data_IF_238407039869
#
_entry.id   IF_238407039869
#
_cell.length_a   1.000
_cell.length_b   1.000
_cell.length_c   1.000
_cell.angle_alpha   90.00
_cell.angle_beta   90.00
_cell.angle_gamma   90.00
#
_symmetry.space_group_name_H-M   'P 1'
#
loop_
_entity.id
_entity.type
_entity.pdbx_description
1 polymer ?
#
# COMPACT_ATOMS: atom_id res chain seq x y z
N UNK A 1 -17.92 17.36 63.82
CA UNK A 1 -17.36 18.40 62.94
C UNK A 1 -16.55 17.98 61.54
N UNK A 2 -17.35 17.88 60.62
CA UNK A 2 -16.99 17.93 59.09
C UNK A 2 -16.09 18.02 58.26
N UNK A 3 -14.70 17.86 57.97
CA UNK A 3 -13.28 18.10 57.72
C UNK A 3 -13.78 18.12 55.94
N UNK A 4 -13.80 18.72 55.04
CA UNK A 4 -14.13 18.40 53.50
C UNK A 4 -12.52 18.42 52.92
N UNK A 5 -12.24 17.32 52.47
CA UNK A 5 -11.01 17.29 51.61
C UNK A 5 -11.35 17.51 50.45
N UNK A 6 -10.56 18.82 49.76
CA UNK A 6 -10.94 19.10 48.13
C UNK A 6 -10.25 18.32 47.49
N UNK A 7 -10.82 17.22 46.42
CA UNK A 7 -9.30 16.64 45.84
C UNK A 7 -9.37 17.75 44.47
N UNK A 8 -8.54 18.41 44.36
CA UNK A 8 -8.17 18.84 43.20
C UNK A 8 -7.90 17.46 42.28
N UNK A 9 -8.59 17.76 41.12
CA UNK A 9 -7.99 17.19 40.13
C UNK A 9 -7.02 18.06 38.73
N UNK A 10 -6.05 17.38 39.53
CA UNK A 10 -4.84 18.01 38.36
C UNK A 10 -5.06 16.96 37.03
N UNK A 11 -5.58 18.49 36.07
CA UNK A 11 -5.65 18.02 34.52
C UNK A 11 -4.38 17.74 34.02
N UNK A 12 -3.66 16.23 34.21
CA UNK A 12 -3.24 15.80 33.19
C UNK A 12 -3.17 15.94 31.92
N UNK A 13 -2.61 17.09 30.97
CA UNK A 13 -2.41 16.98 29.46
C UNK A 13 -1.55 15.97 29.32
N UNK A 14 -1.99 14.78 28.68
CA UNK A 14 -1.65 13.88 28.31
C UNK A 14 -0.70 15.02 26.85
N UNK A 15 0.31 15.12 27.36
CA UNK A 15 1.34 15.54 25.81
C UNK A 15 1.33 14.57 25.10
N UNK A 16 0.55 14.61 23.95
CA UNK A 16 0.86 13.80 23.00
C UNK A 16 2.06 13.50 22.73
N UNK A 17 2.85 12.45 22.95
CA UNK A 17 4.35 11.88 22.54
C UNK A 17 3.80 12.11 20.69
N UNK A 18 4.74 12.71 20.06
CA UNK A 18 4.20 12.81 18.84
C UNK A 18 5.00 11.05 18.21
N UNK A 19 4.18 10.67 18.04
CA UNK A 19 4.65 9.42 17.46
C UNK A 19 5.50 9.44 16.36
N UNK A 20 6.73 8.83 15.77
CA UNK A 20 7.35 9.33 14.66
C UNK A 20 6.23 7.94 13.56
N UNK A 21 6.43 8.41 12.46
CA UNK A 21 5.60 7.59 11.79
C UNK A 21 6.31 6.45 11.17
N UNK A 22 5.57 5.38 10.96
CA UNK A 22 6.37 3.71 10.85
C UNK A 22 7.02 3.94 9.36
N UNK A 23 6.34 5.26 8.59
CA UNK A 23 7.14 5.62 6.69
C UNK A 23 7.06 6.66 6.85
N UNK A 24 8.37 7.33 6.62
CA UNK A 24 8.29 8.73 6.19
C UNK A 24 9.24 9.06 4.75
N UNK A 25 8.41 9.93 3.79
CA UNK A 25 9.33 10.40 2.56
C UNK A 25 9.61 11.82 2.44
N UNK A 26 10.73 12.34 2.40
CA UNK A 26 11.36 13.89 2.39
C UNK A 26 11.66 14.06 0.83
N UNK A 27 10.90 15.13 0.60
CA UNK A 27 10.89 15.61 -0.91
C UNK A 27 11.93 14.70 -2.03
N UNK A 28 10.70 13.60 -2.21
CA UNK A 28 11.19 12.53 -3.15
C UNK A 28 10.91 13.48 -3.93
N UNK A 29 12.24 13.32 -5.46
CA UNK A 29 11.95 13.34 -6.52
C UNK A 29 12.73 12.38 -7.49
N UNK A 30 11.49 12.07 -8.50
CA UNK A 30 11.88 10.97 -9.78
C UNK A 30 11.54 11.75 -11.12
N UNK A 31 12.39 11.59 -12.02
CA UNK A 31 12.33 12.00 -13.33
C UNK A 31 12.81 10.85 -14.53
N UNK A 32 12.12 10.17 -14.98
CA UNK A 32 12.09 9.77 -16.58
C UNK A 32 12.62 10.32 -17.79
N UNK A 33 13.75 9.83 -18.35
CA UNK A 33 13.79 10.25 -19.47
C UNK A 33 13.50 9.13 -20.50
N UNK A 34 12.65 9.76 -21.41
CA UNK A 34 12.02 9.02 -22.91
C UNK A 34 12.61 9.35 -24.30
N UNK A 35 12.74 8.88 -24.53
CA UNK A 35 13.22 8.84 -26.14
C UNK A 35 12.37 8.27 -26.77
N UNK A 36 11.57 9.42 -27.46
CA UNK A 36 10.59 10.06 -28.50
C UNK A 36 11.69 9.94 -29.74
N UNK A 37 11.41 8.69 -30.35
CA UNK A 37 11.56 8.86 -32.09
C UNK A 37 10.77 8.79 -33.27
N UNK A 38 10.27 10.30 -33.26
CA UNK A 38 9.41 10.75 -34.45
C UNK A 38 10.30 11.25 -35.67
N UNK A 39 10.11 10.16 -36.59
CA UNK A 39 10.65 11.17 -37.84
C UNK A 39 12.32 11.47 -38.25
N UNK A 40 13.10 10.45 -37.21
CA UNK A 40 14.56 10.20 -37.52
C UNK A 40 14.86 11.29 -36.48
N UNK A 41 14.12 12.25 -35.43
CA UNK A 41 14.38 13.43 -34.64
C UNK A 41 14.69 12.18 -33.33
N UNK A 42 15.55 12.53 -32.65
CA UNK A 42 15.80 12.21 -30.78
C UNK A 42 15.31 12.90 -30.22
N UNK A 43 13.72 13.55 -29.81
CA UNK A 43 13.63 14.37 -29.09
C UNK A 43 14.12 13.64 -27.42
N UNK A 44 14.66 14.29 -26.00
CA UNK A 44 14.11 13.34 -25.30
C UNK A 44 12.99 13.92 -24.31
N UNK A 45 12.05 13.31 -24.07
CA UNK A 45 11.07 14.03 -23.28
C UNK A 45 11.40 13.64 -21.86
N UNK A 46 11.08 14.49 -20.92
CA UNK A 46 11.35 14.63 -19.53
C UNK A 46 10.08 14.07 -18.84
N UNK A 47 9.87 13.38 -18.35
CA UNK A 47 8.82 13.46 -17.35
C UNK A 47 8.97 12.81 -15.87
N UNK A 48 8.93 14.15 -15.14
CA UNK A 48 8.70 14.29 -13.58
C UNK A 48 7.84 13.23 -13.39
N UNK A 49 8.23 12.07 -12.65
CA UNK A 49 6.73 11.21 -12.14
C UNK A 49 6.59 11.08 -10.66
N UNK A 50 7.53 12.14 -10.02
CA UNK A 50 7.31 12.47 -8.72
C UNK A 50 7.84 13.93 -8.39
N UNK A 51 7.80 14.39 -8.19
CA UNK A 51 8.63 16.04 -7.69
C UNK A 51 7.40 16.80 -6.47
N UNK A 52 9.14 16.44 -5.59
CA UNK A 52 9.22 16.74 -4.28
C UNK A 52 8.52 16.69 -3.14
N UNK A 53 7.78 15.41 -3.41
CA UNK A 53 6.81 14.36 -2.64
C UNK A 53 7.11 14.41 -1.02
N UNK A 54 6.45 15.02 0.02
CA UNK A 54 6.80 14.66 1.10
C UNK A 54 5.81 14.12 2.03
N UNK A 55 5.48 13.11 2.81
CA UNK A 55 4.35 12.76 3.26
C UNK A 55 4.84 11.60 4.05
N UNK A 56 3.82 11.47 5.61
CA UNK A 56 4.49 10.35 6.53
C UNK A 56 3.10 9.63 6.57
N UNK A 57 3.06 8.11 7.09
CA UNK A 57 2.23 7.50 7.29
C UNK A 57 2.05 6.49 8.67
N UNK A 58 1.46 6.60 9.86
CA UNK A 58 1.69 6.20 10.71
C UNK A 58 1.53 4.47 10.92
N UNK A 59 1.77 4.21 11.99
CA UNK A 59 1.71 2.31 12.37
C UNK A 59 -0.03 2.22 12.52
N UNK A 60 -0.32 1.27 11.57
CA UNK A 60 -1.40 0.94 11.42
C UNK A 60 -2.46 1.66 10.93
N UNK A 61 -2.16 2.61 10.29
CA UNK A 61 -2.77 3.53 9.38
C UNK A 61 -3.40 2.71 7.74
N UNK A 62 -4.03 2.78 6.99
CA UNK A 62 -4.64 3.08 5.79
C UNK A 62 -4.23 4.65 5.37
N UNK A 63 -3.15 5.07 4.47
CA UNK A 63 -2.86 6.06 3.85
C UNK A 63 -3.49 5.94 2.07
N UNK A 64 -4.59 6.18 2.13
CA UNK A 64 -4.93 6.62 0.18
C UNK A 64 -4.24 7.45 -0.03
N UNK A 65 -3.81 6.70 -1.58
CA UNK A 65 -3.09 7.40 -3.08
C UNK A 65 -4.03 7.53 -3.96
N UNK A 66 -4.36 8.45 -4.34
CA UNK A 66 -5.28 9.04 -5.48
C UNK A 66 -5.51 10.13 -6.19
N UNK A 67 -5.77 9.56 -7.75
CA UNK A 67 -5.20 10.65 -8.64
C UNK A 67 -5.23 9.94 -9.82
N UNK A 68 -5.09 10.79 -11.49
CA UNK A 68 -5.34 10.26 -12.46
C UNK A 68 -4.50 9.04 -12.66
N UNK A 69 -4.91 8.12 -14.04
CA UNK A 69 -3.75 7.29 -14.62
C UNK A 69 -2.57 8.22 -15.43
N UNK A 70 -1.40 7.75 -14.57
CA UNK A 70 -0.43 8.32 -15.07
C UNK A 70 0.12 9.46 -13.88
N UNK A 71 -0.32 9.85 -13.12
CA UNK A 71 -0.07 11.17 -11.82
C UNK A 71 1.05 10.39 -11.21
N UNK A 72 1.56 9.32 -11.34
CA UNK A 72 2.79 8.74 -10.85
C UNK A 72 2.77 8.12 -9.38
N UNK A 73 1.36 7.68 -9.02
CA UNK A 73 1.28 7.18 -7.75
C UNK A 73 2.25 5.51 -7.63
N UNK A 74 1.84 4.88 -8.54
CA UNK A 74 2.68 3.53 -8.82
C UNK A 74 4.07 4.16 -8.57
N UNK A 75 4.63 4.39 -9.14
CA UNK A 75 6.29 5.11 -9.03
C UNK A 75 6.40 5.44 -7.96
N UNK A 76 5.42 6.34 -7.11
CA UNK A 76 5.97 6.89 -5.62
C UNK A 76 5.53 5.76 -4.78
N UNK A 77 4.95 4.51 -4.42
CA UNK A 77 4.92 3.65 -4.14
C UNK A 77 6.00 2.54 -4.55
N UNK A 78 6.52 2.36 -5.41
CA UNK A 78 7.54 1.84 -5.97
C UNK A 78 9.02 2.25 -4.94
N UNK A 79 9.17 3.36 -5.09
CA UNK A 79 10.05 4.41 -4.57
C UNK A 79 10.21 3.96 -3.15
N UNK A 80 9.09 4.27 -2.60
CA UNK A 80 9.06 3.96 -0.91
C UNK A 80 9.50 2.65 -0.64
N UNK A 81 9.43 1.69 -1.38
CA UNK A 81 10.28 0.29 -1.13
C UNK A 81 11.31 -0.12 -1.92
N UNK A 82 11.70 1.10 -2.31
CA UNK A 82 12.98 1.29 -3.41
C UNK A 82 13.02 -0.10 -4.13
N UNK A 83 12.31 0.00 -5.03
CA UNK A 83 11.87 -1.16 -6.46
C UNK A 83 12.20 -0.29 -7.51
N UNK A 84 11.92 1.35 -7.28
CA UNK A 84 12.36 2.20 -8.27
C UNK A 84 13.32 3.15 -7.54
N UNK A 85 14.53 3.48 -7.99
CA UNK A 85 15.57 4.23 -7.23
C UNK A 85 14.81 5.63 -7.30
N UNK A 86 15.23 6.66 -6.46
CA UNK A 86 14.80 7.96 -6.23
C UNK A 86 16.06 8.96 -6.80
N UNK A 87 15.76 9.93 -7.57
CA UNK A 87 16.51 10.81 -7.79
C UNK A 87 17.34 11.92 -7.16
N UNK A 88 16.66 12.00 -5.81
CA UNK A 88 16.85 12.82 -4.92
C UNK A 88 15.63 13.05 -3.65
N UNK A 89 15.93 12.84 -2.08
CA UNK A 89 15.13 13.03 -1.06
C UNK A 89 15.31 11.64 -0.34
N UNK A 90 14.53 11.12 0.60
CA UNK A 90 15.20 10.56 1.62
C UNK A 90 13.65 9.82 1.43
N UNK A 91 13.73 8.33 2.14
CA UNK A 91 12.38 7.46 2.55
C UNK A 91 13.15 6.43 4.11
N UNK A 92 12.52 7.22 5.10
CA UNK A 92 12.80 6.54 6.56
C UNK A 92 11.73 5.70 6.78
N UNK A 93 11.71 4.70 7.13
CA UNK A 93 10.89 3.41 7.39
C UNK A 93 12.08 3.21 8.90
N UNK A 94 10.53 3.05 10.16
CA UNK A 94 11.22 2.74 11.53
C UNK A 94 12.33 3.25 11.89
N UNK A 95 12.72 4.27 11.76
CA UNK A 95 13.92 5.12 11.84
C UNK A 95 15.39 5.12 10.89
N UNK A 96 14.80 4.12 9.95
CA UNK A 96 16.12 3.40 8.85
C UNK A 96 15.92 4.21 7.58
N UNK A 97 16.86 4.59 7.13
CA UNK A 97 16.98 5.30 5.66
C UNK A 97 17.15 4.24 4.70
N UNK A 98 15.71 3.98 4.31
CA UNK A 98 15.78 2.71 2.60
C UNK A 98 16.40 2.97 1.89
N UNK A 99 16.69 4.28 1.61
CA UNK A 99 17.36 4.44 0.40
C UNK A 99 18.86 4.74 0.39
N UNK A 100 19.85 4.28 1.68
CA UNK A 100 20.72 4.54 2.06
C UNK A 100 21.39 3.41 2.57
N UNK A 101 20.32 2.33 2.51
CA UNK A 101 20.43 0.88 3.52
C UNK A 101 21.53 0.11 2.65
N UNK A 102 22.49 -0.45 3.04
CA UNK A 102 23.13 -1.51 2.46
C UNK A 102 22.99 -2.68 1.99
N UNK A 103 22.73 -3.59 0.86
CA UNK A 103 22.58 -4.71 0.56
C UNK A 103 21.79 -5.61 1.91
N UNK A 104 22.57 -5.73 2.81
CA UNK A 104 22.09 -6.85 3.96
C UNK A 104 21.02 -5.88 4.67
N UNK A 105 21.16 -5.15 4.84
CA UNK A 105 19.61 -4.23 5.27
C UNK A 105 18.99 -4.18 4.84
N UNK A 106 18.92 -3.73 3.67
CA UNK A 106 17.77 -3.57 2.50
C UNK A 106 16.82 -4.98 2.39
N UNK A 107 17.69 -6.24 2.52
CA UNK A 107 17.37 -7.62 2.65
C UNK A 107 16.33 -8.01 3.55
N UNK A 108 16.86 -7.18 4.85
CA UNK A 108 15.55 -7.06 6.13
C UNK A 108 14.54 -6.06 5.72
N UNK A 109 15.17 -5.15 5.67
CA UNK A 109 13.51 -4.07 5.20
C UNK A 109 12.59 -4.49 4.40
N UNK A 110 13.37 -5.19 3.23
CA UNK A 110 11.90 -5.84 2.32
C UNK A 110 11.44 -7.07 2.88
N UNK A 111 11.24 -7.61 4.30
CA UNK A 111 10.85 -8.31 5.20
C UNK A 111 9.40 -7.91 5.95
N UNK A 112 9.85 -6.65 6.75
CA UNK A 112 8.87 -5.83 6.71
C UNK A 112 7.74 -4.66 5.57
N UNK A 113 8.33 -4.55 4.60
CA UNK A 113 8.12 -3.87 3.44
C UNK A 113 7.52 -4.90 2.12
N UNK A 114 6.55 -4.79 1.99
CA UNK A 114 5.99 -5.55 0.82
C UNK A 114 5.15 -5.17 0.32
N UNK A 115 4.34 -5.46 -1.21
CA UNK A 115 3.84 -4.59 -2.27
C UNK A 115 2.41 -6.26 -3.03
N UNK A 116 1.88 -5.43 -2.79
CA UNK A 116 0.55 -6.31 -4.05
C UNK A 116 0.33 -5.60 -5.00
N UNK A 117 0.81 -6.09 -6.05
CA UNK A 117 0.94 -5.88 -7.31
C UNK A 117 -0.68 -5.36 -8.25
N UNK A 118 -1.03 -4.72 -9.03
CA UNK A 118 -2.02 -4.38 -9.70
C UNK A 118 -2.61 -5.66 -10.77
N UNK A 119 -1.60 -6.58 -11.52
CA UNK A 119 -1.69 -7.20 -12.26
C UNK A 119 -1.48 -9.02 -11.80
N UNK A 120 -2.53 -9.31 -11.10
CA UNK A 120 -2.88 -10.86 -10.59
C UNK A 120 -2.18 -11.26 -11.43
N UNK A 121 -1.99 -11.67 -12.70
CA UNK A 121 -1.68 -12.95 -13.96
C UNK A 121 0.10 -12.51 -13.79
N UNK A 122 0.40 -11.27 -14.55
CA UNK A 122 2.08 -11.11 -14.01
C UNK A 122 2.78 -10.87 -13.22
N UNK A 123 2.49 -11.21 -11.91
CA UNK A 123 2.78 -11.20 -10.51
C UNK A 123 3.16 -12.94 -10.11
N UNK A 124 2.98 -13.82 -11.00
CA UNK A 124 3.15 -14.59 -10.02
C UNK A 124 3.32 -15.93 -11.27
N UNK A 125 4.23 -16.33 -11.43
CA UNK A 125 5.19 -17.33 -12.34
C UNK A 125 4.30 -18.54 -12.50
N UNK A 126 3.53 -18.49 -13.96
CA UNK A 126 2.76 -19.84 -14.02
C UNK A 126 3.40 -21.17 -13.87
N UNK A 127 4.53 -21.20 -13.96
CA UNK A 127 5.58 -22.65 -13.90
C UNK A 127 5.24 -22.90 -12.34
N UNK A 128 4.92 -21.91 -11.18
CA UNK A 128 5.41 -22.23 -10.43
C UNK A 128 4.19 -23.15 -9.48
N UNK A 129 4.14 -23.69 -8.48
CA UNK A 129 2.58 -24.19 -7.44
C UNK A 129 2.92 -23.09 -6.59
N UNK A 130 1.33 -22.88 -5.90
CA UNK A 130 1.25 -21.65 -5.00
C UNK A 130 2.00 -21.88 -4.13
N UNK A 131 2.40 -22.75 -3.28
CA UNK A 131 3.11 -23.10 -2.20
C UNK A 131 4.63 -22.63 -2.35
N UNK A 132 4.89 -22.95 -3.66
CA UNK A 132 6.63 -22.47 -3.95
C UNK A 132 6.14 -20.61 -3.68
N UNK A 133 5.35 -20.35 -4.77
CA UNK A 133 4.98 -18.60 -4.72
C UNK A 133 4.57 -18.13 -3.63
N UNK A 134 3.96 -18.62 -2.77
CA UNK A 134 3.71 -18.03 -1.20
C UNK A 134 4.82 -17.89 -0.24
N UNK A 135 5.66 -19.26 -0.62
CA UNK A 135 6.76 -19.37 0.04
C UNK A 135 8.45 -19.00 -0.10
N UNK A 136 8.15 -17.94 -1.13
CA UNK A 136 9.08 -17.64 -1.81
C UNK A 136 9.79 -16.21 -0.84
N UNK A 137 9.26 -15.67 -0.40
CA UNK A 137 9.77 -14.86 0.62
C UNK A 137 10.34 -15.64 1.49
N UNK A 138 9.84 -16.65 2.10
CA UNK A 138 10.65 -16.95 3.60
C UNK A 138 11.92 -17.94 2.94
N UNK A 139 11.94 -18.61 1.84
CA UNK A 139 13.50 -19.10 1.01
C UNK A 139 14.52 -17.93 1.01
N UNK A 140 13.56 -17.06 0.78
CA UNK A 140 14.66 -15.48 0.42
C UNK A 140 15.53 -14.84 1.64
N UNK A 141 14.45 -14.76 2.59
CA UNK A 141 14.53 -14.14 3.48
C UNK A 141 15.20 -14.85 4.75
N UNK A 142 14.96 -16.00 5.45
CA UNK A 142 14.70 -16.85 6.32
C UNK A 142 15.54 -17.94 6.04
N UNK A 143 15.68 -19.14 7.05
CA UNK A 143 16.71 -20.49 7.57
C UNK A 143 15.30 -21.29 7.77
N UNK A 144 14.15 -20.57 7.84
CA UNK A 144 13.16 -21.57 8.09
C UNK A 144 13.15 -23.02 7.42
N UNK A 145 12.87 -24.18 8.03
CA UNK A 145 12.47 -25.52 7.80
C UNK A 145 11.62 -25.44 6.79
N UNK A 146 11.58 -26.74 5.67
CA UNK A 146 10.27 -26.68 4.92
C UNK A 146 9.03 -27.41 5.69
N UNK A 147 8.84 -27.90 6.77
CA UNK A 147 7.74 -27.95 7.53
C UNK A 147 7.16 -26.75 7.96
N UNK A 148 8.14 -26.15 8.60
CA UNK A 148 7.52 -24.79 9.24
C UNK A 148 7.16 -24.12 7.86
N UNK A 149 8.04 -23.49 6.87
CA UNK A 149 7.22 -23.12 5.80
C UNK A 149 5.69 -23.23 5.29
N UNK A 150 5.86 -24.78 5.14
CA UNK A 150 3.94 -25.10 4.56
C UNK A 150 3.35 -24.89 5.35
N UNK A 151 3.35 -24.85 7.25
CA UNK A 151 2.50 -24.57 7.73
C UNK A 151 2.31 -23.35 7.76
N UNK A 152 3.13 -22.20 7.79
CA UNK A 152 2.94 -20.75 7.49
C UNK A 152 2.26 -20.69 6.47
N UNK A 153 2.31 -21.11 5.02
CA UNK A 153 1.68 -21.00 4.02
C UNK A 153 0.47 -21.13 4.48
N UNK A 154 -0.14 -22.24 4.55
CA UNK A 154 -1.69 -22.88 5.49
C UNK A 154 -1.92 -22.24 6.20
N UNK A 155 -1.53 -21.46 6.98
CA UNK A 155 -1.91 -20.13 7.91
C UNK A 155 -2.53 -19.02 6.83
N UNK A 156 -1.64 -18.21 5.94
CA UNK A 156 -1.96 -17.04 5.43
C UNK A 156 -2.71 -17.73 4.52
N UNK A 157 -2.82 -18.87 3.76
CA UNK A 157 -3.87 -19.06 2.92
C UNK A 157 -5.54 -19.28 3.39
N UNK A 158 -5.29 -19.67 4.20
CA UNK A 158 -6.66 -19.91 5.51
C UNK A 158 -7.14 -18.06 5.31
N UNK A 159 -6.08 -17.26 5.80
CA UNK A 159 -6.48 -15.66 6.51
C UNK A 159 -6.90 -15.10 4.97
N UNK A 160 -6.75 -15.61 4.04
CA UNK A 160 -7.16 -14.73 2.55
C UNK A 160 -8.54 -15.74 2.17
N UNK A 161 -8.75 -16.48 2.58
CA UNK A 161 -9.88 -17.41 2.40
C UNK A 161 -9.98 -18.41 1.55
N UNK A 162 -8.59 -18.86 1.32
CA UNK A 162 -8.19 -20.19 0.07
C UNK A 162 -8.16 -21.28 1.14
N UNK A 163 -8.11 -22.59 0.40
CA UNK A 163 -8.16 -24.11 1.32
C UNK A 163 -6.65 -24.35 1.14
N UNK A 164 -5.98 -24.76 2.21
CA UNK A 164 -5.09 -25.92 1.94
C UNK A 164 -4.48 -26.57 0.49
N UNK A 165 -5.98 -27.05 0.01
CA UNK A 165 -5.79 -28.48 -1.08
C UNK A 165 -5.35 -27.23 -2.24
N UNK A 166 -5.40 -25.60 -2.07
CA UNK A 166 -4.70 -24.69 -3.53
C UNK A 166 -3.42 -24.76 -3.37
N UNK A 167 -2.55 -24.79 -2.03
CA UNK A 167 -1.08 -24.69 -2.35
C UNK A 167 -0.62 -25.61 -3.52
N UNK A 168 -1.18 -27.21 -4.01
CA UNK A 168 -0.57 -27.71 -4.72
C UNK A 168 -0.93 -27.25 -6.13
N UNK A 169 -1.65 -26.66 -6.81
CA UNK A 169 -2.05 -26.05 -7.88
C UNK A 169 -1.36 -24.81 -8.30
N UNK A 170 -1.48 -24.31 -9.64
CA UNK A 170 -0.80 -23.73 -10.39
C UNK A 170 -1.61 -22.41 -10.53
N UNK A 171 -1.34 -20.83 -10.96
CA UNK A 171 -1.43 -19.89 -11.37
C UNK A 171 -3.11 -20.24 -11.75
N UNK A 172 -2.83 -20.60 -13.15
CA UNK A 172 -3.74 -20.75 -14.28
C UNK A 172 -5.03 -21.13 -13.60
N UNK A 173 -5.20 -22.21 -12.77
CA UNK A 173 -6.22 -23.05 -12.20
C UNK A 173 -7.03 -22.21 -11.10
N UNK A 174 -6.86 -20.52 -11.40
CA UNK A 174 -7.59 -19.84 -10.43
C UNK A 174 -8.25 -18.64 -11.12
N UNK A 175 -9.30 -18.35 -10.61
CA UNK A 175 -10.02 -17.42 -11.38
C UNK A 175 -9.00 -16.08 -10.98
N UNK A 176 -9.13 -14.60 -11.31
CA UNK A 176 -8.43 -13.09 -11.18
C UNK A 176 -8.56 -13.08 -9.73
N UNK A 177 -9.60 -12.98 -9.02
CA UNK A 177 -10.02 -13.33 -7.35
C UNK A 177 -9.15 -13.80 -6.42
N UNK A 178 -8.72 -15.08 -7.54
CA UNK A 178 -8.37 -16.07 -6.22
C UNK A 178 -6.80 -16.16 -6.09
N UNK A 179 -6.35 -15.63 -7.77
CA UNK A 179 -4.86 -15.60 -8.08
C UNK A 179 -4.60 -13.86 -7.21
N UNK A 180 -5.10 -12.70 -7.15
CA UNK A 180 -5.11 -11.88 -6.34
C UNK A 180 -4.94 -12.16 -4.92
N UNK A 181 -5.64 -13.00 -4.21
CA UNK A 181 -5.91 -13.71 -2.96
C UNK A 181 -4.12 -14.25 -2.56
N UNK A 182 -3.89 -14.91 -3.90
CA UNK A 182 -2.53 -15.98 -3.52
C UNK A 182 -1.41 -14.69 -3.69
N UNK A 183 -1.65 -13.52 -4.76
CA UNK A 183 -0.48 -12.71 -4.21
C UNK A 183 -0.63 -11.81 -2.97
N UNK A 184 -1.90 -11.59 -2.04
CA UNK A 184 -2.01 -11.28 -0.81
C UNK A 184 -1.24 -12.19 0.29
N UNK A 185 -1.66 -13.18 0.03
CA UNK A 185 -0.67 -14.17 1.07
C UNK A 185 0.72 -14.19 0.72
N UNK A 186 1.24 -13.90 -0.86
CA UNK A 186 2.48 -14.09 -1.17
C UNK A 186 3.24 -12.51 0.21
N UNK A 187 2.38 -11.58 -0.29
CA UNK A 187 2.87 -10.18 0.65
C UNK A 187 2.75 -10.16 2.38
N UNK A 188 1.70 -11.26 2.73
CA UNK A 188 2.13 -11.64 4.32
C UNK A 188 2.53 -12.52 4.36
N UNK A 189 3.13 -13.49 4.27
CA UNK A 189 3.67 -14.86 5.01
C UNK A 189 5.15 -14.33 5.43
N UNK A 190 5.61 -13.71 5.24
CA UNK A 190 6.63 -12.89 6.01
C UNK A 190 6.46 -11.68 7.12
N UNK A 191 5.07 -11.73 7.46
CA UNK A 191 4.33 -10.82 8.14
C UNK A 191 4.86 -9.30 8.66
N UNK A 192 4.38 -8.66 7.15
CA UNK A 192 5.66 -6.89 6.87
C UNK A 192 4.75 -6.44 8.21
N UNK A 193 5.07 -5.11 8.25
CA UNK A 193 4.64 -3.98 8.97
C UNK A 193 3.98 -2.80 7.98
N UNK A 194 4.51 -2.95 7.01
CA UNK A 194 3.67 -2.26 5.54
C UNK A 194 3.67 -2.72 4.51
N UNK A 195 2.47 -2.58 3.86
CA UNK A 195 2.52 -3.03 1.91
C UNK A 195 1.79 -2.03 1.77
N UNK A 196 2.45 -1.50 0.39
CA UNK A 196 2.13 -0.75 -1.03
C UNK A 196 0.58 -1.90 -1.19
N UNK A 197 -0.13 -1.45 -1.64
CA UNK A 197 -1.07 -1.99 -2.21
C UNK A 197 -1.60 -1.11 -3.80
N UNK A 198 -0.84 -1.30 -4.92
CA UNK A 198 -0.69 -0.59 -5.86
C UNK A 198 -1.84 -1.52 -6.83
N UNK A 199 -2.96 -0.73 -6.48
CA UNK A 199 -4.52 -0.73 -7.88
C UNK A 199 -4.82 -2.29 -7.29
N UNK A 200 -4.51 -2.95 -6.36
CA UNK A 200 -5.20 -4.17 -6.20
C UNK A 200 -5.99 -4.93 -6.39
N UNK A 201 -7.19 -4.28 -7.10
CA UNK A 201 -8.04 -4.70 -7.42
C UNK A 201 -8.61 -3.95 -8.86
N UNK A 202 -8.06 -2.88 -9.40
CA UNK A 202 -7.79 -2.62 -10.67
C UNK A 202 -8.57 -3.31 -12.30
N UNK A 203 -7.65 -4.77 -11.70
CA UNK A 203 -7.62 -5.56 -13.09
C UNK A 203 -9.44 -6.96 -12.80
N UNK A 204 -9.84 -6.90 -11.85
CA UNK A 204 -11.09 -7.14 -11.18
C UNK A 204 -12.37 -6.85 -11.64
N UNK A 205 -13.53 -7.28 -11.73
CA UNK A 205 -15.09 -7.32 -11.89
C UNK A 205 -15.36 -6.65 -10.72
N UNK A 206 -16.02 -5.84 -10.61
CA UNK A 206 -16.64 -5.10 -9.09
C UNK A 206 -17.06 -5.66 -8.09
N UNK A 207 -17.40 -6.64 -8.26
CA UNK A 207 -18.23 -7.57 -7.35
C UNK A 207 -16.65 -8.27 -6.48
N UNK A 208 -16.43 -9.23 -7.17
CA UNK A 208 -14.61 -9.50 -6.80
C UNK A 208 -13.58 -8.43 -5.82
N UNK A 209 -14.11 -7.50 -6.89
CA UNK A 209 -13.13 -5.83 -6.18
C UNK A 209 -13.57 -5.97 -4.60
N UNK A 210 -14.79 -6.10 -4.72
CA UNK A 210 -15.11 -5.59 -3.34
C UNK A 210 -14.85 -6.35 -1.97
N UNK A 211 -14.78 -7.95 -2.32
CA UNK A 211 -14.49 -8.68 -1.36
C UNK A 211 -13.02 -8.70 -1.65
N UNK A 212 -12.37 -8.56 -2.18
CA UNK A 212 -10.31 -8.23 -1.83
C UNK A 212 -10.12 -7.36 -0.93
N UNK A 213 -11.58 -6.04 -1.18
CA UNK A 213 -10.92 -4.71 -0.48
C UNK A 213 -11.89 -5.03 1.07
N UNK A 214 -12.30 -5.64 0.94
CA UNK A 214 -13.19 -6.35 2.73
C UNK A 214 -12.09 -7.02 2.70
N UNK A 215 -11.64 -8.17 2.37
CA UNK A 215 -10.46 -8.93 2.94
C UNK A 215 -9.16 -7.94 3.47
N UNK A 216 -8.94 -7.03 2.61
CA UNK A 216 -7.25 -6.32 3.17
C UNK A 216 -7.59 -5.15 4.30
N UNK A 217 -9.40 -4.98 4.43
CA UNK A 217 -9.65 -4.51 5.39
C UNK A 217 -9.74 -5.09 6.92
N UNK A 218 -9.73 -6.40 6.71
CA UNK A 218 -10.02 -7.30 7.75
C UNK A 218 -8.61 -7.78 8.22
N UNK A 219 -7.83 -8.03 7.07
CA UNK A 219 -6.23 -8.49 7.47
C UNK A 219 -5.88 -7.09 7.91
N UNK A 220 -5.81 -6.03 7.78
CA UNK A 220 -5.30 -4.89 8.53
C UNK A 220 -5.45 -4.88 10.31
N UNK A 221 -6.89 -5.22 10.36
CA UNK A 221 -7.02 -5.26 11.83
C UNK A 221 -6.48 -6.29 12.42
N UNK A 222 -6.63 -7.53 11.52
CA UNK A 222 -6.16 -9.00 12.25
C UNK A 222 -4.63 -8.85 12.24
N UNK A 223 -4.02 -8.48 11.40
CA UNK A 223 -2.41 -8.45 11.14
C UNK A 223 -1.57 -6.73 11.90
N UNK A 224 -2.75 -5.84 12.39
CA UNK A 224 -2.11 -4.59 12.74
C UNK A 224 -1.37 -3.94 11.47
N UNK A 225 -1.31 -4.21 10.05
CA UNK A 225 -1.01 -3.87 9.28
C UNK A 225 -0.95 -2.00 8.60
N UNK A 226 0.20 -2.04 8.43
CA UNK A 226 0.16 -0.34 7.73
C UNK A 226 0.10 -0.40 6.36
N UNK A 227 -0.71 0.10 5.42
CA UNK A 227 -0.83 0.56 4.16
C UNK A 227 -0.89 1.58 3.48
N UNK A 228 0.08 1.39 2.36
CA UNK A 228 -0.44 2.92 1.13
C UNK A 228 -1.35 2.31 0.24
N UNK A 229 -2.55 2.52 0.27
CA UNK A 229 -3.34 1.93 -1.12
C UNK A 229 -3.68 2.69 -2.27
N UNK A 230 -3.38 2.61 -2.96
CA UNK A 230 -3.14 3.18 -4.12
C UNK A 230 -4.47 2.60 -4.87
N UNK A 231 -5.19 3.67 -5.29
CA UNK A 231 -6.43 3.33 -6.82
C UNK A 231 -6.91 4.82 -7.17
N UNK A 232 -7.08 4.29 -8.48
CA UNK A 232 -8.27 5.69 -9.59
C UNK A 232 -9.66 5.95 -8.78
N UNK A 233 -10.09 5.03 -7.68
CA UNK A 233 -11.65 4.56 -7.26
C UNK A 233 -11.26 5.38 -6.31
N UNK A 234 -11.95 6.56 -5.62
CA UNK A 234 -12.11 7.33 -4.68
C UNK A 234 -13.80 6.88 -4.01
N UNK A 235 -14.39 5.90 -4.56
CA UNK A 235 -15.29 5.36 -3.11
C UNK A 235 -14.75 4.48 -2.48
N UNK A 236 -13.79 3.38 -3.10
CA UNK A 236 -13.00 2.18 -2.52
C UNK A 236 -11.82 3.15 -1.87
N UNK A 237 -11.24 4.00 -1.54
CA UNK A 237 -10.06 4.67 -1.17
C UNK A 237 -11.21 5.00 0.49
N UNK A 238 -12.42 5.81 0.12
CA UNK A 238 -13.20 6.35 1.21
C UNK A 238 -13.92 5.24 1.77
N UNK A 239 -13.84 4.03 1.16
CA UNK A 239 -14.09 2.92 2.53
C UNK A 239 -12.89 1.98 2.92
N UNK A 240 -11.52 2.31 2.63
CA UNK A 240 -10.61 1.90 3.28
C UNK A 240 -9.54 2.49 3.70
N UNK A 241 -9.45 3.98 3.58
CA UNK A 241 -8.43 4.88 3.91
C UNK A 241 -8.81 5.79 5.31
N UNK A 242 -7.83 5.79 6.36
CA UNK A 242 -7.87 6.51 7.03
C UNK A 242 -8.12 7.64 6.81
N UNK A 243 -6.45 8.25 5.86
CA UNK A 243 -6.22 9.90 5.57
C UNK A 243 -6.24 9.65 3.89
N UNK A 244 -6.44 10.27 3.41
CA UNK A 244 -6.10 10.77 1.23
C UNK A 244 -5.55 11.80 1.35
N UNK A 245 -4.48 11.19 0.59
CA UNK A 245 -3.09 11.90 -0.42
C UNK A 245 -3.77 11.94 -1.61
N UNK A 246 -3.70 13.19 -2.58
CA UNK A 246 -4.28 13.18 -3.68
C UNK A 246 -3.21 13.85 -4.54
N UNK A 247 -3.27 13.29 -5.75
CA UNK A 247 -1.92 12.98 -6.63
C UNK A 247 -1.82 13.58 -8.27
N UNK A 248 -1.49 14.91 -8.81
CA UNK A 248 -1.60 15.24 -9.68
C UNK A 248 -0.38 15.30 -10.20
N UNK A 249 -0.02 15.03 -11.63
CA UNK A 249 1.36 15.99 -12.55
C UNK A 249 2.50 15.35 -11.59
N UNK A 250 2.64 14.46 -10.57
CA UNK A 250 3.70 14.20 -9.79
C UNK A 250 3.95 14.95 -8.48
N UNK A 251 2.61 15.62 -8.16
CA UNK A 251 2.58 17.10 -7.29
C UNK A 251 1.71 15.52 -5.81
N UNK A 252 2.10 16.67 -4.75
CA UNK A 252 0.56 16.04 -3.42
C UNK A 252 -0.14 17.51 -3.85
N UNK A 253 -1.16 17.44 -4.28
CA UNK A 253 -1.78 18.61 -4.20
C UNK A 253 -2.59 19.08 -2.63
N UNK A 254 -3.28 17.62 -2.01
CA UNK A 254 -3.70 17.57 -0.87
C UNK A 254 -3.34 15.84 -0.16
N UNK A 255 -3.23 16.63 1.08
CA UNK A 255 -3.46 15.53 1.91
C UNK A 255 -4.26 15.92 2.86
N UNK A 256 -5.34 14.72 3.72
CA UNK A 256 -5.91 15.02 4.66
C UNK A 256 -6.62 13.56 5.48
N UNK A 257 -7.63 13.96 6.36
CA UNK A 257 -8.38 13.04 6.93
C UNK A 257 -9.34 12.55 5.49
N UNK A 258 -9.93 11.16 5.78
CA UNK A 258 -10.97 10.92 4.45
C UNK A 258 -12.13 12.16 4.58
N UNK A 259 -12.59 11.89 6.05
CA UNK A 259 -13.90 12.93 5.84
C UNK A 259 -13.56 14.35 5.59
N UNK A 260 -12.24 14.92 5.75
CA UNK A 260 -12.05 16.37 5.24
C UNK A 260 -11.80 16.28 3.39
N UNK A 261 -11.08 15.32 3.22
CA UNK A 261 -10.82 15.10 1.52
C UNK A 261 -12.50 15.06 1.09
N UNK A 262 -13.23 14.39 1.24
CA UNK A 262 -14.15 13.80 0.75
C UNK A 262 -15.67 14.76 0.84
N UNK A 263 -15.12 15.48 1.82
CA UNK A 263 -16.78 16.45 2.37
C UNK A 263 -16.22 18.30 1.89
N UNK A 264 -14.65 18.40 2.56
CA UNK A 264 -14.76 19.97 2.21
C UNK A 264 -13.18 20.12 1.74
N UNK A 265 -13.04 19.18 0.71
CA UNK A 265 -11.78 19.66 -0.64
C UNK A 265 -11.36 21.29 -0.60
N UNK A 266 -10.22 21.35 -0.11
CA UNK A 266 -9.83 22.70 -0.64
C UNK A 266 -9.02 23.05 -2.05
N UNK A 267 -8.47 21.88 -2.75
CA UNK A 267 -7.69 22.06 -3.58
C UNK A 267 -9.19 21.91 -5.03
N UNK A 268 -9.14 22.48 -5.92
CA UNK A 268 -9.85 22.78 -7.12
C UNK A 268 -9.92 21.14 -7.72
N UNK A 269 -8.40 20.92 -8.17
CA UNK A 269 -8.02 19.15 -8.71
C UNK A 269 -9.29 18.36 -7.58
N UNK A 270 -8.75 17.75 -6.47
CA UNK A 270 -9.77 17.26 -5.63
C UNK A 270 -11.08 17.65 -5.83
N UNK A 271 -11.44 18.23 -5.79
CA UNK A 271 -13.04 18.52 -5.96
C UNK A 271 -13.53 18.31 -7.42
N UNK A 272 -13.04 18.52 -8.36
CA UNK A 272 -13.22 17.62 -9.39
C UNK A 272 -13.11 16.33 -9.58
N UNK A 273 -11.90 15.75 -9.28
CA UNK A 273 -11.31 14.48 -9.54
C UNK A 273 -13.20 13.73 -8.24
N UNK A 274 -13.73 14.32 -7.30
CA UNK A 274 -14.75 13.90 -6.01
C UNK A 274 -15.72 13.85 -7.18
N UNK A 275 -16.16 15.42 -7.96
CA UNK A 275 -17.50 15.47 -8.65
C UNK A 275 -17.69 14.14 -10.22
N UNK A 276 -16.16 13.93 -10.51
CA UNK A 276 -16.61 12.86 -11.59
C UNK A 276 -16.67 11.40 -11.04
N UNK A 277 -16.50 11.15 -10.08
CA UNK A 277 -17.11 9.58 -9.44
C UNK A 277 -18.75 9.79 -8.95
N UNK A 278 -19.17 9.08 -9.71
CA UNK A 278 -20.80 8.58 -9.34
C UNK A 278 -20.62 8.23 -8.57
N UNK A 279 -21.67 9.21 -7.16
CA UNK A 279 -22.02 8.59 -5.89
C UNK A 279 -22.59 7.45 -5.88
N UNK A 280 -21.75 6.40 -5.12
CA UNK A 280 -22.98 4.39 -4.65
C UNK A 280 -23.57 5.46 -3.81
N UNK A 281 -24.89 5.63 -3.96
CA UNK A 281 -25.86 5.83 -3.45
C UNK A 281 -26.01 4.24 -2.44
N UNK A 282 -25.84 4.79 -1.12
CA UNK A 282 -26.55 3.67 0.16
C UNK A 282 -27.40 3.41 0.00
N UNK A 283 -27.47 2.40 -0.59
CA UNK A 283 -29.10 1.34 -0.68
C UNK A 283 -29.35 1.14 1.12
N UNK A 284 -29.96 2.38 1.23
CA UNK A 284 -30.92 2.16 2.51
C UNK A 284 -31.73 0.79 2.50
N UNK A 285 -31.48 -0.40 3.04
CA UNK A 285 -32.30 -1.75 3.46
C UNK A 285 -31.80 -2.31 4.60
#
# INVERSE_FOLDING_TARGET
MRCFAKIIFAKLRFATIARMPLLQANRLVKTFHTEASALGLRSSVQVRAVNDISLGIETGETLGLVGESGSGKSTLGRMLLRLVEADSGEVIFDGKNVLRAGSSEMRQLRRDMQIIFQDPFGSLDPRMTVESIVCEPLIVHGNEAGRDRRKRAVEVMRAVGLDESALGRFPHEFSGGQRQRVGIARALISRPRFIVADEPVSALDVSVGAQIVNLLKQLQREFQLTYLFISHSMPIVRYLADRIAVMQRGELVEIGTTEHITTAASHPYTRTLLAATPEMEASSR
#
